data_IF_039801456383
#
_entry.id   IF_039801456383
#
_cell.length_a   1.000
_cell.length_b   1.000
_cell.length_c   1.000
_cell.angle_alpha   90.00
_cell.angle_beta   90.00
_cell.angle_gamma   90.00
#
_symmetry.space_group_name_H-M   'P 1'
#
loop_
_entity.id
_entity.type
_entity.pdbx_description
1 polymer ?
#
# COMPACT_ATOMS: atom_id res chain seq x y z
N UNK A 1 -13.51 4.25 -47.47
CA UNK A 1 -12.51 3.54 -49.07
C UNK A 1 -11.29 3.63 -48.43
N UNK A 2 -10.56 2.85 -48.59
CA UNK A 2 -9.31 1.88 -48.44
C UNK A 2 -8.63 2.72 -46.95
N UNK A 3 -7.85 1.61 -46.26
CA UNK A 3 -6.73 0.67 -45.94
C UNK A 3 -5.47 0.75 -45.96
N UNK A 4 -4.96 0.24 -44.67
CA UNK A 4 -4.05 -0.15 -44.81
C UNK A 4 -2.71 0.67 -44.39
N UNK A 5 -1.87 0.37 -43.36
CA UNK A 5 -0.10 0.05 -43.00
C UNK A 5 -0.20 -0.60 -41.87
N UNK A 6 -0.30 -1.94 -42.15
CA UNK A 6 0.33 -3.13 -41.41
C UNK A 6 1.83 -3.15 -41.83
N UNK A 7 2.12 -3.17 -40.54
CA UNK A 7 4.08 -2.98 -40.10
C UNK A 7 4.73 -4.48 -39.58
N UNK A 8 4.74 -5.30 -40.04
CA UNK A 8 4.97 -6.71 -39.44
C UNK A 8 6.60 -6.60 -39.54
N UNK A 9 7.28 -6.95 -38.01
CA UNK A 9 8.71 -6.69 -38.02
C UNK A 9 8.61 -8.24 -37.53
N UNK A 10 9.29 -9.56 -38.75
CA UNK A 10 9.64 -11.17 -38.59
C UNK A 10 10.68 -10.43 -37.22
N UNK A 11 10.44 -11.64 -36.43
CA UNK A 11 11.54 -12.69 -36.26
C UNK A 11 13.15 -12.36 -35.82
N UNK A 12 13.70 -12.11 -34.92
CA UNK A 12 15.32 -12.86 -34.69
C UNK A 12 14.84 -14.23 -33.54
N UNK A 13 15.35 -15.34 -33.51
CA UNK A 13 15.51 -16.48 -32.96
C UNK A 13 16.80 -16.26 -32.36
N UNK A 14 16.88 -16.06 -31.05
CA UNK A 14 18.37 -16.07 -30.15
C UNK A 14 17.83 -18.09 -29.68
N UNK A 15 18.65 -18.40 -30.34
CA UNK A 15 18.81 -19.92 -29.53
C UNK A 15 19.98 -20.40 -29.02
N UNK A 16 20.27 -20.76 -28.09
CA UNK A 16 21.51 -21.81 -27.55
C UNK A 16 21.83 -20.80 -26.50
N UNK A 17 23.41 -22.26 -25.22
CA UNK A 17 22.38 -23.56 -25.69
C UNK A 17 22.64 -23.98 -24.03
N UNK A 18 22.36 -25.38 -23.97
CA UNK A 18 22.26 -26.43 -22.99
C UNK A 18 23.87 -26.57 -22.69
N UNK A 19 24.29 -25.86 -21.06
CA UNK A 19 25.03 -26.67 -20.78
C UNK A 19 24.59 -27.44 -19.84
N UNK A 20 25.34 -28.94 -19.81
CA UNK A 20 25.36 -30.18 -18.85
C UNK A 20 26.45 -30.51 -18.77
N UNK A 21 27.09 -30.81 -17.61
CA UNK A 21 28.39 -31.03 -16.93
C UNK A 21 27.79 -31.79 -15.12
N UNK A 22 27.47 -32.70 -15.04
CA UNK A 22 28.07 -33.88 -14.75
C UNK A 22 29.17 -33.92 -13.07
N UNK A 23 28.60 -34.13 -12.44
CA UNK A 23 28.59 -34.70 -11.10
C UNK A 23 30.47 -35.03 -10.68
N UNK A 24 31.00 -34.38 -9.47
CA UNK A 24 31.47 -35.56 -8.79
C UNK A 24 31.33 -35.41 -6.96
N UNK A 25 31.63 -36.06 -6.04
CA UNK A 25 31.34 -35.86 -4.63
C UNK A 25 32.57 -35.75 -3.91
N UNK A 26 31.94 -35.19 -2.99
CA UNK A 26 33.18 -35.05 -1.55
C UNK A 26 32.26 -35.32 -0.14
N UNK A 27 32.03 -36.30 0.09
CA UNK A 27 31.76 -36.64 1.76
C UNK A 27 32.91 -36.16 2.48
N UNK A 28 32.69 -34.89 3.16
CA UNK A 28 33.39 -34.59 4.64
C UNK A 28 31.91 -35.07 6.10
N UNK A 29 32.66 -36.01 6.59
CA UNK A 29 32.31 -36.24 7.86
C UNK A 29 32.40 -34.66 8.85
N UNK A 30 31.54 -34.06 8.79
CA UNK A 30 31.41 -33.06 9.40
C UNK A 30 31.31 -33.53 10.81
N UNK A 31 32.28 -33.39 12.00
CA UNK A 31 32.17 -33.63 13.72
C UNK A 31 31.48 -33.04 13.97
N UNK A 32 30.02 -33.28 14.53
CA UNK A 32 29.06 -32.65 15.71
C UNK A 32 29.54 -32.40 16.67
N UNK A 33 30.40 -31.08 17.02
CA UNK A 33 30.55 -30.62 17.90
C UNK A 33 29.66 -30.67 19.00
N UNK A 34 29.34 -31.58 20.11
CA UNK A 34 28.31 -30.89 21.07
C UNK A 34 28.60 -30.11 21.72
N UNK A 35 27.78 -28.55 21.33
CA UNK A 35 27.78 -27.63 22.38
C UNK A 35 27.19 -27.67 24.04
N UNK A 36 28.23 -27.87 24.49
CA UNK A 36 27.35 -27.28 25.88
C UNK A 36 26.36 -26.07 26.23
N UNK A 37 25.14 -27.18 26.67
CA UNK A 37 23.74 -26.04 26.48
C UNK A 37 24.52 -24.95 28.05
N UNK A 38 24.84 -23.81 27.14
CA UNK A 38 25.05 -22.86 28.35
C UNK A 38 23.46 -22.43 29.05
N UNK A 39 24.01 -22.73 30.38
CA UNK A 39 22.75 -22.58 31.22
C UNK A 39 22.54 -21.23 31.45
N UNK A 40 20.97 -21.50 31.01
CA UNK A 40 20.32 -20.17 30.49
C UNK A 40 19.94 -19.40 32.04
N UNK A 41 20.52 -18.47 32.11
CA UNK A 41 20.00 -17.72 33.07
C UNK A 41 18.72 -17.44 32.73
N UNK A 42 18.24 -17.50 34.42
CA UNK A 42 16.71 -17.25 34.20
C UNK A 42 15.98 -16.10 33.77
N UNK A 43 15.11 -15.40 33.03
CA UNK A 43 15.11 -14.18 33.08
C UNK A 43 14.78 -13.38 34.02
N UNK A 44 15.18 -12.44 34.06
CA UNK A 44 14.49 -11.44 35.27
C UNK A 44 12.88 -11.43 35.53
N UNK A 45 12.28 -11.87 36.46
CA UNK A 45 10.79 -11.85 36.39
C UNK A 45 10.37 -10.79 36.07
N UNK A 46 8.36 -10.44 35.68
CA UNK A 46 8.10 -9.01 35.08
C UNK A 46 8.02 -8.21 36.16
N UNK A 47 8.64 -7.11 36.25
CA UNK A 47 8.08 -6.19 36.88
C UNK A 47 7.25 -5.72 36.89
N UNK A 48 6.36 -6.15 37.40
CA UNK A 48 4.55 -6.18 37.61
C UNK A 48 4.25 -4.40 37.98
N UNK A 49 4.15 -3.90 36.82
CA UNK A 49 4.02 -2.51 36.81
C UNK A 49 2.46 -2.62 37.28
N UNK A 50 2.91 -1.31 38.80
CA UNK A 50 1.51 -1.34 39.45
C UNK A 50 0.99 0.10 38.82
N UNK A 51 -0.72 -0.73 38.14
CA UNK A 51 -1.24 0.35 37.40
C UNK A 51 -1.12 1.51 37.99
N UNK A 52 -0.67 2.53 37.89
CA UNK A 52 -1.31 4.05 38.37
C UNK A 52 -3.09 3.85 38.46
N UNK A 53 -3.80 4.47 39.12
CA UNK A 53 -5.71 4.45 39.07
C UNK A 53 -5.83 5.93 38.22
N UNK A 54 -6.16 5.56 36.78
CA UNK A 54 -6.58 6.08 36.21
C UNK A 54 -7.67 7.42 36.71
N UNK A 55 -7.50 8.76 36.18
CA UNK A 55 -7.98 9.35 36.46
C UNK A 55 -9.33 9.23 36.29
N UNK A 56 -10.48 8.98 37.11
CA UNK A 56 -11.58 9.22 37.21
C UNK A 56 -12.52 10.12 35.98
N UNK A 57 -13.24 9.73 34.68
CA UNK A 57 -14.41 10.21 34.47
C UNK A 57 -13.72 11.75 33.49
N UNK A 58 -13.02 11.65 32.94
CA UNK A 58 -13.66 12.82 32.20
C UNK A 58 -14.67 12.16 30.80
N UNK A 59 -15.46 12.96 30.31
CA UNK A 59 -16.09 12.53 28.90
C UNK A 59 -15.06 12.32 28.06
N UNK A 60 -14.85 11.09 27.46
CA UNK A 60 -14.30 11.10 26.15
C UNK A 60 -15.20 12.01 25.33
N UNK A 61 -14.67 12.87 24.80
CA UNK A 61 -15.13 14.02 24.11
C UNK A 61 -15.33 12.54 22.68
N UNK A 62 -16.64 12.44 22.13
CA UNK A 62 -16.94 11.54 21.21
C UNK A 62 -16.45 12.24 19.94
N UNK A 63 -15.51 11.67 19.37
CA UNK A 63 -15.15 12.03 17.99
C UNK A 63 -16.53 12.48 17.62
N UNK A 64 -16.16 14.05 17.10
CA UNK A 64 -17.07 15.09 16.10
C UNK A 64 -16.60 14.25 15.16
N UNK A 65 -17.58 13.45 14.48
CA UNK A 65 -18.52 13.19 12.77
C UNK A 65 -18.15 13.92 12.16
N UNK A 66 -17.11 14.10 11.68
CA UNK A 66 -16.58 14.68 10.37
C UNK A 66 -17.86 14.29 9.39
N UNK A 67 -18.25 15.56 8.89
CA UNK A 67 -19.44 15.69 7.61
C UNK A 67 -19.38 14.39 6.63
N UNK A 68 -20.15 13.42 6.57
CA UNK A 68 -19.88 12.35 5.97
C UNK A 68 -20.44 12.69 4.35
N UNK A 69 -19.34 13.17 3.80
CA UNK A 69 -20.04 13.69 2.83
C UNK A 69 -20.75 12.62 1.35
N UNK A 70 -22.07 13.17 1.26
CA UNK A 70 -22.57 12.14 0.52
C UNK A 70 -22.14 12.08 -1.29
N UNK A 71 -21.65 10.61 -1.08
CA UNK A 71 -20.53 10.60 -2.40
C UNK A 71 -21.86 9.53 -3.26
N UNK A 72 -21.97 10.35 -4.61
CA UNK A 72 -22.89 9.78 -6.00
C UNK A 72 -22.16 8.99 -6.74
N UNK A 73 -21.31 8.88 -6.85
CA UNK A 73 -20.36 8.40 -8.09
C UNK A 73 -18.63 8.07 -7.61
N UNK A 74 -18.49 7.33 -8.07
CA UNK A 74 -16.82 7.20 -8.41
C UNK A 74 -16.26 8.14 -8.20
N UNK A 75 -16.24 9.26 -9.18
CA UNK A 75 -15.89 10.61 -9.51
C UNK A 75 -15.94 11.55 -8.43
N UNK A 76 -17.21 11.52 -7.21
CA UNK A 76 -17.08 11.98 -6.14
C UNK A 76 -16.36 11.48 -5.28
N UNK A 77 -16.40 10.13 -5.46
CA UNK A 77 -15.53 9.20 -4.54
C UNK A 77 -13.69 9.56 -4.79
N UNK A 78 -13.26 10.18 -6.12
CA UNK A 78 -12.36 10.61 -6.40
C UNK A 78 -12.35 11.63 -6.00
N UNK A 79 -12.91 12.76 -6.12
CA UNK A 79 -12.80 14.33 -5.41
C UNK A 79 -12.50 14.10 -3.74
N UNK A 80 -13.20 13.62 -3.10
CA UNK A 80 -13.38 13.69 -1.41
C UNK A 80 -11.88 13.13 -1.42
N UNK A 81 -11.35 12.05 -1.84
CA UNK A 81 -10.13 11.43 -1.60
C UNK A 81 -8.90 12.17 -2.05
N UNK A 82 -9.39 12.73 -2.83
CA UNK A 82 -7.96 14.10 -3.25
C UNK A 82 -7.77 15.21 -2.35
N UNK A 83 -9.62 15.66 -2.04
CA UNK A 83 -9.36 16.87 -0.77
C UNK A 83 -8.90 16.43 0.54
N UNK A 84 -9.17 15.26 0.80
CA UNK A 84 -8.43 14.42 2.23
C UNK A 84 -6.73 14.27 1.89
N UNK A 85 -5.97 14.13 0.68
CA UNK A 85 -5.28 13.98 0.33
C UNK A 85 -3.95 15.45 0.44
N UNK A 86 -5.18 16.54 0.49
CA UNK A 86 -4.76 18.22 0.03
C UNK A 86 -4.69 18.66 1.83
N UNK A 87 -5.72 17.52 2.25
CA UNK A 87 -6.19 18.26 3.73
C UNK A 87 -5.21 17.99 4.62
N UNK A 88 -4.60 16.93 4.70
CA UNK A 88 -3.85 16.31 5.34
C UNK A 88 -2.08 16.30 4.57
N UNK A 89 -2.13 17.06 3.33
CA UNK A 89 -0.23 17.27 2.92
C UNK A 89 0.01 15.67 2.78
N UNK A 90 -0.79 14.76 2.41
CA UNK A 90 -0.60 13.68 2.22
C UNK A 90 0.32 12.88 1.66
N UNK A 91 0.83 13.77 -0.21
CA UNK A 91 1.47 13.14 -1.36
C UNK A 91 2.50 14.89 -1.60
N UNK A 92 3.77 14.85 -0.85
CA UNK A 92 4.90 15.12 -1.03
C UNK A 92 5.27 14.94 -2.73
N UNK A 93 6.43 15.38 -2.86
CA UNK A 93 6.33 15.48 -4.41
C UNK A 93 8.26 14.65 -4.42
N UNK A 94 8.63 15.10 -3.07
CA UNK A 94 9.87 15.05 -2.55
C UNK A 94 10.66 15.05 -1.50
N UNK A 95 11.89 14.25 -0.78
CA UNK A 95 12.40 14.24 0.77
C UNK A 95 11.97 15.79 1.07
N UNK A 96 12.23 17.00 0.32
CA UNK A 96 12.06 17.99 1.24
C UNK A 96 10.66 18.96 1.76
N UNK A 97 9.59 17.56 1.27
CA UNK A 97 8.22 17.62 2.06
C UNK A 97 7.52 19.07 0.70
N UNK A 98 7.94 19.24 -0.60
CA UNK A 98 7.36 20.05 -1.30
C UNK A 98 5.88 19.01 -1.61
N UNK A 99 4.51 19.83 -1.03
CA UNK A 99 3.19 19.07 -1.56
C UNK A 99 2.79 19.41 -3.05
N UNK A 100 2.44 18.09 -3.50
CA UNK A 100 2.20 17.86 -4.87
C UNK A 100 0.70 19.03 -5.34
N UNK A 101 0.57 19.61 -6.13
CA UNK A 101 -0.43 20.57 -6.21
C UNK A 101 -1.93 19.61 -6.55
N UNK A 102 -3.33 20.27 -6.10
CA UNK A 102 -4.34 19.57 -6.27
C UNK A 102 -4.71 19.79 -7.32
N UNK A 103 -4.51 20.04 -8.32
CA UNK A 103 -5.29 19.68 -9.83
C UNK A 103 -3.98 18.72 -10.65
N UNK A 104 -2.79 17.98 -9.64
CA UNK A 104 -2.00 16.95 -10.59
C UNK A 104 -2.18 15.76 -9.47
N UNK A 105 -3.04 15.73 -8.64
CA UNK A 105 -3.54 14.89 -7.46
C UNK A 105 -4.27 14.21 -8.54
N UNK A 106 -4.27 12.59 -8.93
CA UNK A 106 -4.74 11.53 -8.94
C UNK A 106 -5.27 10.37 -7.94
N UNK A 107 -6.38 9.82 -8.07
CA UNK A 107 -6.78 8.37 -7.98
C UNK A 107 -6.54 7.63 -9.33
N UNK A 108 -5.37 6.22 -8.44
CA UNK A 108 -5.07 5.33 -9.13
C UNK A 108 -6.50 3.68 -8.17
N UNK A 109 -6.67 3.16 -9.17
CA UNK A 109 -7.28 2.05 -8.35
C UNK A 109 -6.60 0.48 -8.64
N UNK A 110 -5.36 0.93 -8.56
CA UNK A 110 -4.40 -0.14 -8.85
C UNK A 110 -3.29 -0.50 -7.97
N UNK A 111 -2.71 -0.84 -7.85
CA UNK A 111 -1.61 -1.19 -6.24
C UNK A 111 -0.47 0.31 -7.20
N UNK A 112 -0.07 0.82 -6.14
CA UNK A 112 1.01 2.28 -6.45
C UNK A 112 2.34 1.14 -6.82
N UNK A 113 2.99 1.29 -7.95
CA UNK A 113 3.94 0.66 -8.54
C UNK A 113 5.71 1.94 -8.99
N UNK A 114 6.71 1.17 -8.62
CA UNK A 114 7.55 2.52 -8.34
C UNK A 114 7.23 3.47 -7.31
N UNK A 115 6.64 3.93 -6.38
CA UNK A 115 6.27 5.09 -5.79
C UNK A 115 6.65 4.46 -4.33
N UNK A 116 7.62 4.52 -3.53
CA UNK A 116 8.35 4.01 -1.94
C UNK A 116 7.69 4.42 -0.82
N UNK A 117 7.31 5.99 -1.39
CA UNK A 117 6.51 6.48 0.42
C UNK A 117 5.21 6.54 0.78
N UNK A 118 4.46 6.02 1.43
CA UNK A 118 3.38 5.54 1.82
C UNK A 118 2.69 4.25 2.23
N UNK A 119 1.50 4.38 2.34
CA UNK A 119 1.13 2.92 2.84
C UNK A 119 -0.81 2.95 1.99
N UNK A 120 -0.88 1.61 1.83
CA UNK A 120 -2.24 1.33 1.12
C UNK A 120 -2.74 -0.17 1.79
N UNK A 121 -3.72 -0.16 1.53
CA UNK A 121 -4.14 -1.37 2.08
C UNK A 121 -4.63 -2.33 1.12
N UNK A 122 -4.18 -3.69 0.41
CA UNK A 122 -4.47 -4.50 -0.15
C UNK A 122 -5.68 -5.30 -0.05
N UNK A 123 -6.40 -5.65 -0.81
CA UNK A 123 -6.23 -5.12 -2.85
C UNK A 123 -6.72 -3.98 -2.88
N UNK A 124 -6.13 -3.37 -4.04
CA UNK A 124 -6.68 -1.95 -4.30
C UNK A 124 -7.22 -2.42 -6.00
N UNK A 125 -8.82 -1.65 -5.83
CA UNK A 125 -9.08 -1.33 -6.88
C UNK A 125 -10.12 -2.73 -7.20
N UNK A 126 -10.42 -2.95 -8.13
CA UNK A 126 -11.01 -2.07 -9.03
C UNK A 126 -11.72 -1.21 -9.09
N UNK A 127 -11.40 0.07 -9.94
CA UNK A 127 -12.72 1.16 -9.86
C UNK A 127 -14.03 0.61 -9.97
N UNK A 128 -14.31 1.57 -8.70
CA UNK A 128 -15.84 0.85 -8.19
C UNK A 128 -17.06 0.95 -9.36
N UNK A 129 -17.51 0.33 -9.31
CA UNK A 129 -19.23 -0.10 -10.14
C UNK A 129 -20.32 -0.54 -9.55
N UNK A 130 -21.49 -0.32 -9.83
CA UNK A 130 -22.51 -0.28 -9.39
C UNK A 130 -22.92 -1.25 -8.14
N UNK A 131 -22.10 -2.15 -8.07
CA UNK A 131 -21.97 -3.62 -7.46
C UNK A 131 -21.31 -3.59 -6.56
N UNK A 132 -19.96 -2.51 -6.28
CA UNK A 132 -18.99 -2.39 -5.43
C UNK A 132 -19.45 -1.46 -4.21
N UNK A 133 -18.95 -2.28 -3.14
CA UNK A 133 -19.82 -1.96 -1.61
C UNK A 133 -19.02 -1.39 -0.25
N UNK A 134 -17.21 -1.64 -1.08
CA UNK A 134 -16.00 -1.30 -0.44
C UNK A 134 -14.83 -1.78 -1.55
N UNK A 135 -14.02 -0.49 -1.10
CA UNK A 135 -13.02 -0.70 -2.45
C UNK A 135 -11.79 0.19 -1.56
N UNK A 136 -10.82 -0.18 -1.90
CA UNK A 136 -9.10 0.59 -1.53
C UNK A 136 -8.58 0.86 -2.77
N UNK A 137 -8.29 2.67 -2.68
CA UNK A 137 -7.44 3.19 -3.80
C UNK A 137 -5.93 3.51 -3.58
N UNK A 138 -5.69 4.46 -3.92
CA UNK A 138 -4.42 5.34 -3.77
C UNK A 138 -4.88 7.18 -4.37
N UNK A 139 -4.48 7.82 -3.87
CA UNK A 139 -4.07 8.87 -4.03
C UNK A 139 -2.22 9.26 -4.11
N UNK A 140 -1.82 9.75 -5.80
CA UNK A 140 -0.76 9.80 -6.49
C UNK A 140 -0.38 11.01 -6.77
N UNK A 141 1.22 11.55 -7.06
CA UNK A 141 1.00 12.75 -7.76
C UNK A 141 1.24 12.52 -8.95
N UNK A 142 0.76 13.00 -10.29
CA UNK A 142 0.88 12.79 -11.35
C UNK A 142 1.96 12.93 -12.18
N UNK A 143 3.18 13.75 -11.71
CA UNK A 143 4.52 13.52 -12.33
C UNK A 143 5.66 13.38 -11.51
N UNK A 144 5.03 13.01 -10.04
CA UNK A 144 6.09 12.21 -9.00
C UNK A 144 5.81 10.42 -8.49
N UNK A 145 6.74 10.16 -8.38
CA UNK A 145 7.02 8.72 -8.14
C UNK A 145 7.71 8.53 -6.44
N UNK A 146 7.48 10.29 -5.62
CA UNK A 146 8.26 9.52 -4.47
C UNK A 146 7.17 9.17 -3.65
N UNK A 147 6.08 10.18 -3.46
CA UNK A 147 4.87 9.85 -2.15
C UNK A 147 3.58 9.00 -2.64
N UNK A 148 2.71 8.82 -1.84
CA UNK A 148 1.32 8.32 -2.41
C UNK A 148 0.72 8.45 -1.02
N UNK A 149 -1.10 8.45 -0.98
CA UNK A 149 -1.78 8.27 0.52
C UNK A 149 -2.97 7.12 -0.22
N UNK A 150 -2.61 5.90 0.65
CA UNK A 150 -3.89 5.16 0.42
C UNK A 150 -5.21 5.44 1.17
N UNK A 151 -6.23 5.32 0.76
CA UNK A 151 -7.72 4.85 1.39
C UNK A 151 -8.87 3.75 1.53
N UNK A 152 -9.14 3.54 1.88
CA UNK A 152 -10.75 2.64 2.26
C UNK A 152 -11.67 3.82 1.78
N UNK A 153 -12.46 2.96 0.94
CA UNK A 153 -14.04 3.70 0.82
C UNK A 153 -15.03 2.57 0.90
N UNK A 154 -16.44 2.92 2.04
CA UNK A 154 -17.21 2.09 1.65
C UNK A 154 -18.75 2.92 1.18
N UNK A 155 -19.75 1.90 0.64
CA UNK A 155 -21.02 2.10 0.37
C UNK A 155 -22.12 1.34 1.07
N UNK A 156 -23.19 2.27 1.76
CA UNK A 156 -24.27 1.87 1.81
C UNK A 156 -25.37 1.41 0.93
N UNK A 157 -24.98 1.70 -0.40
CA UNK A 157 -25.73 1.25 -1.60
C UNK A 157 -26.32 2.38 -1.95
N UNK A 158 -26.14 3.31 -1.11
CA UNK A 158 -26.60 4.82 -1.99
C UNK A 158 -25.66 5.80 -1.89
N UNK A 159 -24.82 5.81 -1.26
CA UNK A 159 -23.75 6.72 -0.62
C UNK A 159 -22.13 6.42 -0.28
N UNK A 160 -21.42 6.96 -1.06
CA UNK A 160 -20.10 6.38 -0.50
C UNK A 160 -19.63 7.07 0.21
N UNK A 161 -18.62 6.59 1.29
CA UNK A 161 -17.64 7.11 2.45
C UNK A 161 -16.18 6.91 2.19
N UNK A 162 -15.27 7.57 2.18
CA UNK A 162 -14.07 7.54 2.13
C UNK A 162 -13.13 7.66 3.98
N UNK A 163 -12.72 6.47 4.42
CA UNK A 163 -12.71 6.20 5.42
C UNK A 163 -11.15 6.75 5.96
#
# INVERSE_FOLDING_TARGET
MSFTAVRTRLLEAGAAPLATLTALALLAPGTTTLVPASSATAPPAPTVLTAAPLPDDEPFAAPVASPVATLASAGDLEAEAIALADEFGAVPVDESGVLCPVTDLEVRWSEPDGITHGAFIAPVGPRPDERTTGINGVVVCGDSTWAFMGFEASSDGVTWTVL
#
